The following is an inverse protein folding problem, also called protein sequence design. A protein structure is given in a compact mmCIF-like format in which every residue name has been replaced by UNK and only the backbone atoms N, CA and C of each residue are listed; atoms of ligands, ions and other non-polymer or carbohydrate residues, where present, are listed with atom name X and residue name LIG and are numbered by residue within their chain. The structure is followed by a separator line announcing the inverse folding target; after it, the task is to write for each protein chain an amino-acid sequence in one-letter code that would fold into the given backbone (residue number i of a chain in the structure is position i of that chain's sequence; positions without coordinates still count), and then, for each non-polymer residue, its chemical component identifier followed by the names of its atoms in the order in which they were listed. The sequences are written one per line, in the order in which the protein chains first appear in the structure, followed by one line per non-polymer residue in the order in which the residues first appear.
data_IF_493694510884
#
_entry.id   IF_493694510884
#
_cell.length_a   1.000
_cell.length_b   1.000
_cell.length_c   1.000
_cell.angle_alpha   90.00
_cell.angle_beta   90.00
_cell.angle_gamma   90.00
#
_symmetry.space_group_name_H-M   'P 1'
#
loop_
_entity.id
_entity.type
_entity.pdbx_description
1 polymer ?
#
# COMPACT_ATOMS: atom_id res chain seq x y z
N UNK A 1 28.38 4.38 13.18
CA UNK A 1 27.37 3.71 12.14
C UNK A 1 26.89 4.73 11.34
N UNK A 2 27.23 5.81 11.27
CA UNK A 2 26.88 6.96 9.97
C UNK A 2 27.85 7.33 8.73
N UNK A 3 29.19 6.82 9.42
CA UNK A 3 29.91 7.00 8.23
C UNK A 3 30.49 6.03 7.60
N UNK A 4 29.96 4.49 8.36
CA UNK A 4 30.08 3.43 7.12
C UNK A 4 28.79 3.43 6.48
N UNK A 5 27.60 4.38 6.83
CA UNK A 5 26.38 4.34 6.01
C UNK A 5 27.12 4.96 5.02
N UNK A 6 27.89 6.09 4.95
CA UNK A 6 28.14 7.38 4.11
C UNK A 6 29.12 6.82 2.99
N UNK A 7 29.96 5.56 3.22
CA UNK A 7 30.65 4.90 2.53
C UNK A 7 29.91 3.80 1.87
N UNK A 8 29.21 3.21 2.16
CA UNK A 8 28.04 2.53 1.60
C UNK A 8 27.05 3.11 0.30
N UNK A 9 27.02 4.27 0.59
CA UNK A 9 26.04 5.08 -0.16
C UNK A 9 27.13 5.52 -1.32
N UNK A 10 28.57 5.87 -0.75
CA UNK A 10 29.75 6.44 -1.79
C UNK A 10 30.18 5.40 -2.72
N UNK A 11 29.99 3.78 -2.61
CA UNK A 11 30.55 2.94 -3.22
C UNK A 11 30.11 3.06 -4.51
N UNK A 12 31.06 2.79 -5.11
CA UNK A 12 30.65 2.73 -7.26
C UNK A 12 29.50 1.16 -7.06
N UNK A 13 29.43 0.35 -6.55
CA UNK A 13 28.96 -0.98 -6.66
C UNK A 13 27.28 -0.81 -6.09
N UNK A 14 27.25 0.24 -5.27
CA UNK A 14 26.29 0.31 -4.50
C UNK A 14 25.45 1.77 -5.23
N UNK A 15 25.94 2.51 -5.84
CA UNK A 15 25.37 3.56 -6.92
C UNK A 15 25.00 3.25 -8.07
N UNK A 16 25.53 2.10 -8.32
CA UNK A 16 25.18 1.50 -9.62
C UNK A 16 23.78 0.25 -9.71
N UNK A 17 24.08 -0.33 -8.30
CA UNK A 17 22.56 -1.10 -7.63
C UNK A 17 21.69 -0.26 -7.78
N UNK A 18 21.84 0.95 -6.96
CA UNK A 18 20.98 1.99 -6.45
C UNK A 18 20.20 1.91 -7.83
N UNK A 19 21.01 2.65 -9.14
CA UNK A 19 20.29 3.37 -10.33
C UNK A 19 19.85 1.96 -11.13
N UNK A 20 20.29 0.59 -11.29
CA UNK A 20 19.67 -0.48 -11.55
C UNK A 20 18.47 -1.28 -11.27
N UNK A 21 18.07 -0.76 -9.59
CA UNK A 21 17.41 -0.80 -8.79
C UNK A 21 15.42 -0.07 -9.59
N UNK A 22 16.35 1.74 -10.10
CA UNK A 22 15.33 2.21 -9.97
C UNK A 22 14.19 1.57 -11.19
N UNK A 23 12.96 2.05 -10.74
CA UNK A 23 12.20 1.31 -11.30
C UNK A 23 11.72 2.19 -13.23
N UNK A 24 11.43 1.50 -14.08
CA UNK A 24 11.55 2.25 -15.35
C UNK A 24 9.87 3.05 -14.99
N UNK A 25 10.33 4.69 -15.33
CA UNK A 25 9.61 5.88 -15.45
C UNK A 25 8.53 5.64 -16.40
N UNK A 26 7.55 5.12 -16.35
CA UNK A 26 6.89 4.02 -17.50
C UNK A 26 5.35 4.61 -16.56
N UNK A 27 3.72 4.93 -17.29
CA UNK A 27 2.93 4.95 -16.78
C UNK A 27 2.04 3.93 -15.97
N UNK A 28 2.57 2.49 -16.47
CA UNK A 28 2.34 1.34 -15.65
C UNK A 28 2.90 1.59 -14.03
N UNK A 29 3.66 2.01 -14.09
CA UNK A 29 4.58 2.01 -12.67
C UNK A 29 4.02 3.10 -11.75
N UNK A 30 3.72 4.11 -12.32
CA UNK A 30 2.92 4.97 -11.52
C UNK A 30 1.16 4.72 -11.32
N UNK A 31 1.11 4.36 -12.48
CA UNK A 31 -0.28 3.44 -11.81
C UNK A 31 -0.31 2.46 -11.03
N UNK A 32 0.80 1.36 -11.18
CA UNK A 32 0.88 0.81 -9.90
C UNK A 32 1.20 0.88 -8.46
N UNK A 33 1.82 2.11 -8.33
CA UNK A 33 1.90 2.76 -7.33
C UNK A 33 0.40 3.21 -6.72
N UNK A 34 -0.47 4.02 -7.58
CA UNK A 34 -1.02 4.45 -6.89
C UNK A 34 -2.61 3.71 -6.65
N UNK A 35 -2.71 2.31 -7.59
CA UNK A 35 -4.16 1.03 -7.15
C UNK A 35 -3.36 0.59 -6.27
N UNK A 36 -2.48 0.25 -6.44
CA UNK A 36 -2.00 -0.84 -4.67
C UNK A 36 -1.35 -0.21 -3.08
N UNK A 37 -1.17 1.38 -3.00
CA UNK A 37 -0.54 1.94 -1.92
C UNK A 37 -1.81 3.13 -1.94
N UNK A 38 -2.61 3.98 -3.10
CA UNK A 38 -3.36 5.40 -2.70
C UNK A 38 -4.62 5.11 -2.78
N UNK A 39 -5.48 4.58 -3.98
CA UNK A 39 -5.76 3.96 -4.15
C UNK A 39 -6.87 3.41 -3.31
N UNK A 40 -6.91 2.45 -2.52
CA UNK A 40 -7.20 1.53 -1.31
C UNK A 40 -7.37 2.18 -0.36
N UNK A 41 -6.36 3.09 -0.17
CA UNK A 41 -6.82 4.52 1.30
C UNK A 41 -7.59 5.29 0.88
N UNK A 42 -7.88 5.93 -0.43
CA UNK A 42 -8.85 7.04 -0.37
C UNK A 42 -10.36 5.95 -0.38
N UNK A 43 -10.24 4.70 -0.63
CA UNK A 43 -11.69 3.88 -0.33
C UNK A 43 -12.09 3.66 1.05
N UNK A 44 -10.87 3.21 1.82
CA UNK A 44 -11.21 3.40 3.46
C UNK A 44 -11.50 5.03 3.84
N UNK A 45 -11.09 6.03 3.25
CA UNK A 45 -11.39 7.27 3.74
C UNK A 45 -12.82 7.47 3.85
N UNK A 46 -13.10 7.26 2.74
CA UNK A 46 -14.66 7.55 2.93
C UNK A 46 -15.48 6.62 3.29
N UNK A 47 -15.11 5.63 2.48
CA UNK A 47 -16.06 4.01 2.52
C UNK A 47 -15.92 2.86 3.97
N UNK A 48 -14.53 3.46 4.57
CA UNK A 48 -14.59 1.97 5.68
C UNK A 48 -15.64 2.02 6.59
N UNK A 49 -16.18 2.51 7.26
CA UNK A 49 -17.64 2.50 8.02
C UNK A 49 -18.52 1.83 7.36
N UNK A 50 -18.58 2.08 6.21
CA UNK A 50 -19.93 1.61 5.63
C UNK A 50 -19.44 -0.25 4.89
N UNK A 51 -18.54 0.09 4.47
CA UNK A 51 -17.94 -1.14 4.12
C UNK A 51 -18.29 -2.58 5.39
N UNK A 52 -17.38 -1.77 6.42
CA UNK A 52 -17.46 -3.02 7.96
C UNK A 52 -18.70 -3.05 8.21
N UNK A 53 -19.93 -1.94 8.03
CA UNK A 53 -21.16 -2.13 8.49
C UNK A 53 -21.96 -3.32 8.04
N UNK A 54 -21.45 -2.63 6.43
CA UNK A 54 -22.14 -3.85 5.46
C UNK A 54 -21.98 -5.59 5.46
N UNK A 55 -19.95 -5.52 5.96
CA UNK A 55 -19.74 -7.24 6.45
C UNK A 55 -20.33 -7.30 7.55
N UNK A 56 -20.29 -6.75 8.09
CA UNK A 56 -21.29 -7.30 9.78
C UNK A 56 -22.31 -7.72 9.79
N UNK A 57 -23.25 -6.95 8.96
CA UNK A 57 -24.64 -7.37 8.66
C UNK A 57 -24.88 -8.69 7.79
N UNK A 58 -24.12 -8.76 6.67
CA UNK A 58 -23.75 -9.83 5.85
C UNK A 58 -23.24 -11.06 6.91
N UNK A 59 -22.50 -10.93 7.77
CA UNK A 59 -22.07 -12.20 8.68
C UNK A 59 -23.36 -12.77 9.68
N UNK A 60 -23.89 -11.22 9.77
CA UNK A 60 -25.57 -11.83 10.88
C UNK A 60 -26.01 -12.52 10.39
N UNK A 61 -26.48 -13.00 8.69
CA UNK A 61 -26.95 -13.28 8.04
C UNK A 61 -26.99 -14.77 7.56
N UNK A 62 -25.67 -15.06 8.55
CA UNK A 62 -25.41 -16.72 8.57
C UNK A 62 -25.01 -17.12 7.30
N UNK A 63 -23.81 -16.40 6.61
CA UNK A 63 -23.91 -16.90 5.48
C UNK A 63 -22.84 -18.00 5.18
N UNK A 64 -22.57 -18.82 4.17
CA UNK A 64 -21.41 -19.63 3.68
C UNK A 64 -20.25 -19.70 4.46
N UNK A 65 -19.95 -20.63 4.24
CA UNK A 65 -18.35 -20.46 4.92
C UNK A 65 -17.32 -19.37 4.01
N UNK A 66 -17.81 -19.70 3.14
CA UNK A 66 -16.79 -18.88 2.08
C UNK A 66 -16.95 -17.06 1.49
N UNK A 67 -18.29 -16.44 1.63
CA UNK A 67 -18.98 -15.70 1.74
C UNK A 67 -18.45 -15.13 3.44
N UNK A 68 -18.61 -15.74 4.78
CA UNK A 68 -18.28 -15.68 5.81
C UNK A 68 -16.47 -15.13 5.87
N UNK A 69 -15.95 -15.74 5.25
CA UNK A 69 -14.52 -15.81 5.18
C UNK A 69 -14.32 -14.53 4.48
N UNK A 70 -15.30 -13.92 3.08
CA UNK A 70 -15.02 -12.45 2.92
C UNK A 70 -16.02 -11.64 3.57
N UNK A 71 -16.96 -11.59 3.95
CA UNK A 71 -17.28 -10.46 5.05
C UNK A 71 -15.54 -10.28 6.24
N UNK A 72 -15.24 -11.13 6.52
CA UNK A 72 -14.18 -11.30 7.70
C UNK A 72 -13.15 -10.43 7.07
N UNK A 73 -12.69 -10.56 5.96
CA UNK A 73 -11.39 -10.07 5.46
C UNK A 73 -11.63 -8.49 5.15
N UNK A 74 -13.38 -8.16 4.69
CA UNK A 74 -13.83 -6.60 4.51
C UNK A 74 -13.31 -5.80 5.75
N UNK A 75 -14.09 -6.87 7.11
CA UNK A 75 -13.60 -6.14 8.18
C UNK A 75 -12.40 -5.84 8.47
N UNK A 76 -11.23 -7.06 8.54
CA UNK A 76 -10.11 -6.62 9.05
C UNK A 76 -9.10 -5.88 7.75
N UNK A 77 -9.53 -5.76 6.79
CA UNK A 77 -9.17 -4.92 5.85
C UNK A 77 -9.06 -2.84 6.18
N UNK A 78 -10.28 -2.57 6.75
CA UNK A 78 -11.25 -1.47 6.73
C UNK A 78 -11.53 -1.21 8.04
N UNK A 79 -11.68 -1.63 8.89
CA UNK A 79 -11.98 -1.97 10.79
C UNK A 79 -11.22 -0.62 10.79
N UNK A 80 -9.85 -0.61 10.70
CA UNK A 80 -8.88 0.54 11.72
C UNK A 80 -8.52 1.78 10.33
N UNK A 81 -9.85 1.52 9.43
CA UNK A 81 -9.44 2.88 8.76
C UNK A 81 -8.50 2.79 7.76
N UNK A 82 -8.00 4.25 7.60
CA UNK A 82 -6.68 4.70 6.54
C UNK A 82 -5.55 4.13 7.18
N UNK A 83 -4.82 3.47 6.72
CA UNK A 83 -3.15 3.19 6.64
C UNK A 83 -2.46 4.44 6.29
N UNK A 84 -2.09 5.57 7.54
CA UNK A 84 -0.92 6.37 7.11
C UNK A 84 0.13 6.31 6.30
N UNK A 85 0.79 4.75 7.22
CA UNK A 85 1.80 4.10 6.37
C UNK A 85 1.97 3.84 5.00
N UNK A 86 0.55 2.95 4.82
CA UNK A 86 0.62 2.68 3.10
C UNK A 86 0.55 4.32 1.79
N UNK A 87 -0.12 5.28 2.72
CA UNK A 87 -0.13 6.42 1.81
C UNK A 87 1.28 6.90 1.84
N UNK A 88 1.56 7.34 3.20
CA UNK A 88 3.42 7.58 2.79
C UNK A 88 4.33 7.23 1.67
N UNK A 89 4.23 5.98 2.24
CA UNK A 89 5.10 4.87 1.49
C UNK A 89 4.73 5.10 -0.13
N UNK A 90 3.65 4.90 -0.31
CA UNK A 90 3.49 5.03 -2.01
C UNK A 90 3.32 6.41 -2.64
N UNK A 91 3.78 7.40 -1.80
CA UNK A 91 4.18 8.93 -2.30
C UNK A 91 5.44 8.79 -2.02
N UNK A 92 6.17 8.30 -1.03
CA UNK A 92 7.87 7.97 -1.29
C UNK A 92 8.10 7.31 -2.79
N UNK A 93 7.61 6.28 -3.02
CA UNK A 93 7.39 5.73 -4.16
C UNK A 93 7.31 6.03 -5.65
N UNK A 94 5.93 7.22 -5.50
CA UNK A 94 6.36 8.32 -6.37
C UNK A 94 7.19 9.13 -6.61
N UNK A 95 7.42 9.67 -5.67
CA UNK A 95 8.73 10.94 -5.19
C UNK A 95 9.89 10.21 -5.53
N UNK A 96 10.38 8.66 -5.17
CA UNK A 96 12.00 7.99 -5.82
C UNK A 96 11.53 7.17 -7.47
N UNK A 97 10.23 7.29 -8.29
CA UNK A 97 10.49 7.12 -9.53
C UNK A 97 10.54 8.26 -9.93
N UNK A 98 10.06 9.29 -9.82
CA UNK A 98 10.12 10.63 -10.39
C UNK A 98 11.52 11.44 -10.17
N UNK A 99 12.46 11.10 -9.10
CA UNK A 99 13.72 11.61 -8.65
C UNK A 99 14.32 11.03 -9.58
#
# INVERSE_FOLDING_TARGET
MREKLQKIARHPATQKALNDMKPKKTLWSALGIIFFFIAPEIIAYFYATDIVLFAQNGLAMHPTTLESYNYKMLIYLFEDGISWFNLGFGVVLLVWLFL
#
